data_IF_653974711158
#
_entry.id   IF_653974711158
#
_cell.length_a   1.000
_cell.length_b   1.000
_cell.length_c   1.000
_cell.angle_alpha   90.00
_cell.angle_beta   90.00
_cell.angle_gamma   90.00
#
_symmetry.space_group_name_H-M   'P 1'
#
loop_
_entity.id
_entity.type
_entity.pdbx_description
1 polymer ?
#
# COMPACT_ATOMS: atom_id res chain seq x y z
N UNK A 1 -8.96 -9.95 21.27
CA UNK A 1 -8.07 -8.55 20.96
C UNK A 1 -7.84 -8.90 19.35
N UNK A 2 -8.66 -8.22 18.33
CA UNK A 2 -8.69 -8.00 17.23
C UNK A 2 -7.56 -7.21 17.22
N UNK A 3 -6.28 -7.24 16.23
CA UNK A 3 -4.99 -6.72 15.71
C UNK A 3 -6.02 -6.06 14.25
N UNK A 4 -5.70 -4.49 15.05
CA UNK A 4 -6.47 -3.82 14.02
C UNK A 4 -5.43 -3.03 12.72
N UNK A 5 -5.24 -4.06 12.50
CA UNK A 5 -3.89 -4.25 11.49
C UNK A 5 -4.46 -2.99 10.48
N UNK A 6 -5.32 -2.87 9.98
CA UNK A 6 -5.83 -1.17 9.59
C UNK A 6 -5.61 0.01 10.52
N UNK A 7 -5.53 -0.34 11.92
CA UNK A 7 -5.30 1.47 12.29
C UNK A 7 -3.38 1.41 12.45
N UNK A 8 -3.04 -0.05 12.78
CA UNK A 8 -1.57 0.05 13.00
C UNK A 8 -0.71 0.13 11.39
N UNK A 9 -1.12 -0.03 10.09
CA UNK A 9 -0.63 0.24 8.87
C UNK A 9 -1.23 1.63 8.58
N UNK A 10 -2.33 2.42 9.37
CA UNK A 10 -2.50 3.49 9.16
C UNK A 10 -2.07 4.17 9.88
N UNK A 11 -1.39 4.17 11.00
CA UNK A 11 -0.49 4.82 12.11
C UNK A 11 1.03 4.40 11.42
N UNK A 12 1.60 3.55 10.82
CA UNK A 12 2.78 3.19 10.18
C UNK A 12 3.03 4.36 8.88
N UNK A 13 2.03 4.37 8.19
CA UNK A 13 2.12 5.12 6.87
C UNK A 13 1.73 6.71 7.27
N UNK A 14 0.49 7.10 8.24
CA UNK A 14 0.38 8.46 8.90
C UNK A 14 1.47 8.98 9.40
N UNK A 15 1.67 9.99 7.94
CA UNK A 15 3.11 11.21 7.88
C UNK A 15 3.92 10.91 7.13
N UNK A 16 3.62 9.52 6.68
CA UNK A 16 5.07 9.18 5.40
C UNK A 16 4.68 9.98 3.90
N UNK A 17 5.37 10.26 3.34
CA UNK A 17 5.58 11.10 2.63
C UNK A 17 5.30 9.84 1.16
N UNK A 18 5.04 10.23 -0.27
CA UNK A 18 4.50 9.81 -1.08
C UNK A 18 5.40 8.82 -1.65
N UNK A 19 7.01 8.87 -1.95
CA UNK A 19 8.04 7.81 -1.74
C UNK A 19 8.05 6.45 -0.99
N UNK A 20 7.88 7.11 0.09
CA UNK A 20 7.57 6.02 1.16
C UNK A 20 6.11 5.29 1.11
N UNK A 21 5.21 5.91 0.87
CA UNK A 21 4.14 4.81 0.55
C UNK A 21 4.27 4.11 -0.82
N UNK A 22 5.04 4.73 -2.08
CA UNK A 22 5.34 3.98 -2.87
C UNK A 22 6.06 2.74 -2.47
N UNK A 23 7.33 3.19 -1.79
CA UNK A 23 8.39 1.83 -1.22
C UNK A 23 7.65 1.28 -0.47
N UNK A 24 6.74 0.94 0.93
CA UNK A 24 6.28 0.58 1.33
C UNK A 24 5.11 -0.30 0.64
N UNK A 25 4.45 -0.01 -0.35
CA UNK A 25 3.51 -0.60 -1.22
C UNK A 25 4.57 -1.93 -1.99
N UNK A 26 5.67 -1.45 -2.47
CA UNK A 26 6.34 -2.74 -3.31
C UNK A 26 6.86 -3.21 -2.64
N UNK A 27 7.45 -2.95 -1.36
CA UNK A 27 7.96 -3.80 -0.19
C UNK A 27 6.81 -4.91 0.06
N UNK A 28 5.89 -4.77 -0.10
CA UNK A 28 4.79 -5.62 0.69
C UNK A 28 4.27 -6.45 -0.71
N UNK A 29 4.53 -5.69 -1.86
CA UNK A 29 4.12 -6.70 -2.79
C UNK A 29 5.70 -7.88 -3.14
N UNK A 30 6.75 -7.36 -3.64
CA UNK A 30 8.14 -7.94 -3.39
C UNK A 30 8.03 -9.60 -2.07
N UNK A 31 7.49 -8.99 -0.66
CA UNK A 31 7.76 -9.82 0.18
C UNK A 31 6.60 -10.73 -0.20
N UNK A 32 5.92 -10.53 -0.37
CA UNK A 32 4.70 -12.13 -1.02
C UNK A 32 3.92 -12.02 0.80
N UNK A 33 3.82 -10.78 0.99
CA UNK A 33 3.00 -11.26 2.98
C UNK A 33 1.56 -11.71 2.49
N UNK A 34 1.24 -12.78 1.90
CA UNK A 34 -0.03 -13.66 1.76
C UNK A 34 -0.90 -13.05 3.02
N UNK A 35 -0.04 -13.38 4.09
CA UNK A 35 -0.93 -12.86 5.85
C UNK A 35 -1.95 -11.97 5.67
N UNK A 36 -1.86 -10.87 5.02
CA UNK A 36 -2.69 -9.39 5.26
C UNK A 36 -3.59 -9.62 4.55
N UNK A 37 -3.86 -9.91 3.63
CA UNK A 37 -4.94 -9.61 2.72
C UNK A 37 -5.42 -11.19 1.60
N UNK A 38 -5.91 -11.74 1.88
CA UNK A 38 -6.31 -13.14 0.92
C UNK A 38 -7.30 -12.89 -0.28
N UNK A 39 -6.66 -12.15 -1.41
CA UNK A 39 -6.65 -12.17 -2.50
C UNK A 39 -6.95 -10.54 -3.15
N UNK A 40 -7.16 -9.98 -1.68
CA UNK A 40 -6.80 -7.94 -2.01
C UNK A 40 -5.79 -7.79 -2.27
N UNK A 41 -4.67 -8.16 -1.89
CA UNK A 41 -3.60 -8.34 -2.09
C UNK A 41 -2.60 -8.52 -3.49
N UNK A 42 -3.53 -9.77 -3.75
CA UNK A 42 -3.28 -10.30 -5.60
C UNK A 42 -3.56 -9.22 -6.66
N UNK A 43 -5.04 -8.78 -6.12
CA UNK A 43 -5.53 -8.14 -6.88
C UNK A 43 -4.68 -6.83 -7.23
N UNK A 44 -4.40 -5.94 -6.72
CA UNK A 44 -3.67 -4.87 -6.07
C UNK A 44 -2.33 -5.13 -6.54
N UNK A 45 -1.51 -6.76 -6.59
CA UNK A 45 -0.42 -6.55 -7.24
C UNK A 45 -0.64 -7.03 -8.51
N UNK A 46 -1.93 -7.03 -9.36
CA UNK A 46 -2.17 -7.28 -10.65
C UNK A 46 -2.19 -5.38 -10.86
N UNK A 47 -2.76 -4.78 -10.50
CA UNK A 47 -3.36 -3.46 -10.69
C UNK A 47 -1.66 -2.91 -10.99
N UNK A 48 -0.89 -3.07 -10.02
CA UNK A 48 0.30 -2.70 -9.65
C UNK A 48 1.67 -2.77 -10.58
N UNK A 49 1.38 -3.77 -11.52
CA UNK A 49 2.17 -4.36 -12.19
C UNK A 49 2.01 -4.73 -13.43
N UNK A 50 0.42 -3.76 -13.41
CA UNK A 50 0.16 -3.23 -14.95
C UNK A 50 -0.24 -1.71 -14.86
N UNK A 51 -0.12 -1.17 -14.30
CA UNK A 51 -0.54 0.66 -13.92
C UNK A 51 1.34 0.97 -14.56
N UNK A 52 1.08 2.14 -14.83
CA UNK A 52 2.17 2.59 -15.41
C UNK A 52 3.02 3.67 -14.35
N UNK A 53 3.85 3.98 -14.58
CA UNK A 53 4.29 5.22 -13.86
C UNK A 53 3.53 6.25 -13.22
N UNK A 54 3.22 6.74 -13.96
CA UNK A 54 2.03 7.78 -13.26
C UNK A 54 0.80 7.36 -12.57
N UNK A 55 0.43 6.33 -12.60
CA UNK A 55 -0.59 5.37 -12.29
C UNK A 55 0.00 5.04 -10.77
N UNK A 56 0.85 4.77 -10.53
CA UNK A 56 1.55 4.75 -9.35
C UNK A 56 2.00 5.70 -8.75
N UNK A 57 1.92 6.71 -9.55
CA UNK A 57 2.32 8.35 -8.59
C UNK A 57 1.34 8.45 -8.48
N UNK A 58 -0.25 8.48 -9.72
CA UNK A 58 -1.61 9.09 -8.66
C UNK A 58 -2.00 8.54 -7.42
N UNK A 59 -1.79 7.09 -7.72
CA UNK A 59 -2.01 5.97 -6.61
C UNK A 59 -1.23 6.05 -4.64
N UNK A 60 0.08 6.63 -5.56
CA UNK A 60 0.27 6.97 -4.45
C UNK A 60 0.42 8.20 -3.29
N UNK A 61 -0.46 9.23 -4.34
CA UNK A 61 -0.51 10.75 -3.84
C UNK A 61 -2.22 10.31 -3.46
N UNK A 62 -2.74 9.60 -4.20
CA UNK A 62 -3.98 9.44 -3.55
C UNK A 62 -4.58 9.03 -2.17
N UNK A 63 -3.45 7.75 -1.84
CA UNK A 63 -3.01 6.98 -0.83
C UNK A 63 -2.24 8.05 0.59
N UNK A 64 -1.57 9.05 0.07
CA UNK A 64 -0.78 9.60 0.83
C UNK A 64 -1.82 10.68 1.52
N UNK A 65 -2.53 11.65 0.29
CA UNK A 65 -3.57 12.24 0.98
C UNK A 65 -4.51 11.31 1.74
N UNK A 66 -5.13 10.44 1.44
CA UNK A 66 -6.17 9.81 2.31
C UNK A 66 -5.64 9.56 3.90
N UNK A 67 -4.29 9.56 4.23
CA UNK A 67 -3.25 9.34 5.32
C UNK A 67 -3.36 10.50 6.07
N UNK A 68 -3.40 11.69 5.31
CA UNK A 68 -3.17 12.98 6.02
C UNK A 68 -4.88 13.46 6.71
#
# INVERSE_FOLDING_TARGET
MGFNLRGAIMANIQGSSEEEVEATIVDAIQKGEEKMLPGLGVLFEVYWKNANEQEKDQLCQQISQGLQ
#
